data_IF_931943081602
#
_entry.id   IF_931943081602
#
_cell.length_a   1.000
_cell.length_b   1.000
_cell.length_c   1.000
_cell.angle_alpha   90.00
_cell.angle_beta   90.00
_cell.angle_gamma   90.00
#
_symmetry.space_group_name_H-M   'P 1'
#
loop_
_entity.id
_entity.type
_entity.pdbx_description
1 polymer ?
#
# COMPACT_ATOMS: atom_id res chain seq x y z
N UNK A 1 24.09 -0.29 7.34
CA UNK A 1 25.62 0.19 7.55
C UNK A 1 26.17 0.63 8.72
N UNK A 2 25.64 1.48 9.35
CA UNK A 2 26.21 2.88 10.46
C UNK A 2 26.54 1.86 11.41
N UNK A 3 25.66 0.52 11.78
CA UNK A 3 25.71 0.12 12.98
C UNK A 3 26.56 -1.51 12.89
N UNK A 4 27.13 -1.68 11.97
CA UNK A 4 28.11 -3.01 11.22
C UNK A 4 26.69 -4.02 11.10
N UNK A 5 27.21 -5.35 11.64
CA UNK A 5 26.33 -6.52 11.18
C UNK A 5 25.29 -6.94 12.35
N UNK A 6 25.04 -6.02 13.71
CA UNK A 6 24.36 -6.76 14.27
C UNK A 6 22.81 -6.43 14.11
N UNK A 7 22.07 -7.51 14.67
CA UNK A 7 20.44 -7.57 14.48
C UNK A 7 19.79 -6.68 15.22
N UNK A 8 19.07 -5.57 14.87
CA UNK A 8 18.56 -4.48 15.55
C UNK A 8 17.38 -4.56 15.54
N UNK A 9 16.67 -3.98 16.61
CA UNK A 9 14.74 -3.37 16.23
C UNK A 9 14.69 -1.98 15.99
N UNK A 10 13.87 -1.63 15.20
CA UNK A 10 12.94 -0.59 14.36
C UNK A 10 12.04 -0.40 14.80
N UNK A 11 11.49 0.93 15.68
CA UNK A 11 9.79 0.91 16.33
C UNK A 11 9.90 2.37 16.84
N UNK A 12 8.29 2.54 16.33
CA UNK A 12 7.59 3.96 16.78
C UNK A 12 8.05 4.15 18.52
N UNK A 13 7.80 5.29 18.68
CA UNK A 13 7.76 5.57 20.08
C UNK A 13 6.69 5.74 20.90
N UNK A 14 5.39 4.98 20.42
CA UNK A 14 4.33 4.28 21.13
C UNK A 14 2.86 5.03 20.53
N UNK A 15 2.25 5.05 21.62
CA UNK A 15 0.91 6.00 22.30
C UNK A 15 0.64 6.82 22.76
N UNK A 16 0.10 8.17 22.68
CA UNK A 16 -0.04 9.06 23.67
C UNK A 16 -1.74 9.17 24.12
N UNK A 17 -2.23 8.09 25.12
CA UNK A 17 -3.35 8.62 25.61
C UNK A 17 -4.57 9.52 25.62
N UNK A 18 -3.79 10.53 25.33
CA UNK A 18 -4.69 11.70 25.27
C UNK A 18 -5.46 12.05 23.89
N UNK A 19 -4.42 11.17 22.84
CA UNK A 19 -5.78 11.01 21.80
C UNK A 19 -6.97 10.37 21.67
N UNK A 20 -7.06 9.79 22.70
CA UNK A 20 -8.67 9.54 23.05
C UNK A 20 -9.61 10.64 23.34
N UNK A 21 -9.20 11.48 23.40
CA UNK A 21 -9.77 12.95 23.28
C UNK A 21 -10.46 13.29 21.94
N UNK A 22 -12.00 13.87 22.33
CA UNK A 22 -12.10 14.07 20.57
C UNK A 22 -11.56 15.52 19.88
N UNK A 23 -10.88 16.33 20.62
CA UNK A 23 -10.23 16.88 19.86
C UNK A 23 -8.88 16.77 19.48
N UNK A 24 -8.09 17.01 18.23
CA UNK A 24 -7.27 16.71 17.98
C UNK A 24 -6.09 17.65 18.80
N UNK A 25 -5.22 17.32 19.15
CA UNK A 25 -3.81 17.94 20.09
C UNK A 25 -2.63 17.77 19.67
N UNK A 26 -1.41 18.21 19.74
CA UNK A 26 -0.44 17.72 19.84
C UNK A 26 0.17 16.80 21.13
N UNK A 27 0.89 15.80 20.89
CA UNK A 27 1.11 14.78 21.91
C UNK A 27 2.31 15.20 22.77
N UNK A 28 2.24 14.78 23.94
CA UNK A 28 3.33 14.78 24.74
C UNK A 28 4.75 13.90 24.76
N UNK A 29 4.09 12.43 24.36
CA UNK A 29 4.89 11.05 24.32
C UNK A 29 4.23 10.52 22.97
N UNK A 30 5.25 9.30 23.01
CA UNK A 30 5.33 8.58 21.86
C UNK A 30 5.46 9.22 20.10
N UNK A 31 6.55 10.63 20.35
CA UNK A 31 6.42 11.15 19.17
C UNK A 31 8.63 11.13 18.65
N UNK A 32 8.61 10.15 17.65
CA UNK A 32 9.88 9.51 17.46
C UNK A 32 9.66 8.00 17.00
N UNK A 33 11.34 8.04 16.80
CA UNK A 33 11.45 6.35 16.12
C UNK A 33 12.93 6.12 17.03
N UNK A 34 12.91 4.74 17.66
CA UNK A 34 14.35 3.80 17.91
C UNK A 34 14.76 3.02 17.55
N UNK A 35 15.99 2.87 17.65
CA UNK A 35 16.68 1.81 17.27
C UNK A 35 17.49 1.28 18.15
N UNK A 36 17.70 0.08 18.57
CA UNK A 36 18.17 -0.83 19.63
C UNK A 36 18.76 -1.98 19.30
N UNK A 37 20.13 -2.25 19.45
CA UNK A 37 20.28 -3.64 19.68
C UNK A 37 19.52 -4.69 19.95
N UNK A 38 19.33 -5.74 19.42
CA UNK A 38 18.31 -6.76 19.53
C UNK A 38 18.77 -7.94 20.74
N UNK A 39 19.64 -8.27 20.74
CA UNK A 39 20.64 -8.57 22.12
C UNK A 39 20.53 -8.20 23.55
N UNK A 40 20.72 -6.75 23.51
CA UNK A 40 20.86 -6.13 24.45
C UNK A 40 19.95 -5.01 25.12
N UNK A 41 18.95 -4.34 24.58
CA UNK A 41 17.93 -3.53 23.98
C UNK A 41 18.68 -2.28 24.07
N UNK A 42 20.14 -2.06 24.08
CA UNK A 42 20.99 -0.92 24.54
C UNK A 42 20.38 0.10 23.13
N UNK A 43 20.11 1.60 23.14
CA UNK A 43 19.47 2.47 22.11
C UNK A 43 20.89 3.08 21.77
N UNK A 44 20.81 2.32 20.10
CA UNK A 44 21.85 3.35 19.47
C UNK A 44 21.96 4.18 18.45
N UNK A 45 20.51 4.07 18.45
CA UNK A 45 19.53 5.76 17.77
C UNK A 45 18.35 5.82 17.88
N UNK A 46 18.21 7.06 17.96
CA UNK A 46 16.96 7.77 17.87
C UNK A 46 16.52 9.15 17.30
N UNK A 47 15.00 8.98 16.62
CA UNK A 47 14.71 9.93 16.04
C UNK A 47 13.64 10.75 16.79
N UNK A 48 13.32 12.27 18.12
CA UNK A 48 12.70 12.22 18.89
C UNK A 48 12.72 13.60 19.16
N UNK A 49 11.79 14.63 19.59
CA UNK A 49 12.28 16.37 19.70
C UNK A 49 13.58 16.52 20.36
N UNK A 50 14.06 15.56 21.79
CA UNK A 50 15.28 15.74 22.19
C UNK A 50 16.08 15.13 21.39
N UNK A 51 16.62 14.18 20.69
CA UNK A 51 17.33 13.47 19.85
C UNK A 51 17.08 13.46 18.19
N UNK A 52 18.06 13.91 17.82
CA UNK A 52 17.59 14.65 16.33
C UNK A 52 17.21 15.45 15.49
N UNK A 53 16.21 16.26 16.82
CA UNK A 53 15.13 17.07 16.53
C UNK A 53 14.20 17.13 15.81
N UNK A 54 13.07 15.63 16.03
CA UNK A 54 12.06 15.54 15.43
C UNK A 54 11.44 16.99 15.20
N UNK A 55 10.57 16.97 14.27
CA UNK A 55 9.55 17.97 14.27
C UNK A 55 7.75 17.40 14.51
N UNK A 56 7.62 16.24 14.20
CA UNK A 56 6.37 15.76 14.51
C UNK A 56 5.76 16.01 15.50
N UNK A 57 4.79 16.38 15.72
CA UNK A 57 4.07 16.94 16.74
C UNK A 57 2.54 15.85 17.25
N UNK A 58 2.93 14.44 16.26
CA UNK A 58 2.30 13.44 16.96
C UNK A 58 2.90 12.24 17.30
N UNK A 59 1.95 11.34 18.62
CA UNK A 59 3.04 9.78 18.42
C UNK A 59 2.84 9.42 17.22
N UNK A 60 4.01 8.36 17.16
CA UNK A 60 3.88 6.69 16.14
C UNK A 60 3.67 5.79 16.58
N UNK A 61 2.70 5.53 16.66
CA UNK A 61 1.68 4.30 17.17
C UNK A 61 1.80 3.55 16.64
N UNK A 62 2.18 3.23 15.73
CA UNK A 62 2.57 1.98 14.62
C UNK A 62 4.16 1.52 14.53
N UNK A 63 3.91 0.14 14.02
CA UNK A 63 4.86 -0.61 13.48
C UNK A 63 5.18 0.99 12.15
N UNK A 64 7.08 0.69 11.95
CA UNK A 64 7.54 1.37 10.92
C UNK A 64 7.67 0.48 10.19
N UNK A 65 8.21 0.34 8.51
CA UNK A 65 8.75 -0.21 7.56
C UNK A 65 9.66 0.34 7.24
N UNK A 66 10.67 -0.34 7.24
CA UNK A 66 11.70 -0.67 6.51
C UNK A 66 11.86 -1.11 5.33
N UNK A 67 13.08 0.03 4.63
CA UNK A 67 13.48 -0.87 2.86
C UNK A 67 14.52 -0.58 2.90
N UNK A 68 15.56 -1.84 2.26
CA UNK A 68 16.67 -2.01 1.93
C UNK A 68 16.63 -1.06 0.46
N UNK A 69 16.79 -0.01 -0.06
CA UNK A 69 16.46 0.80 -1.15
C UNK A 69 18.01 0.31 -2.28
N UNK A 70 18.72 -0.27 -1.84
CA UNK A 70 19.71 -0.25 -2.80
C UNK A 70 20.37 -1.87 -2.82
N UNK A 71 19.47 -3.07 -2.32
CA UNK A 71 19.58 -4.19 -1.86
C UNK A 71 20.57 -4.70 -1.71
N UNK A 72 21.88 -4.38 -0.79
CA UNK A 72 22.95 -4.46 -0.27
C UNK A 72 22.72 -5.11 0.82
N UNK A 73 21.78 -4.91 1.44
CA UNK A 73 21.68 -6.60 2.79
C UNK A 73 21.28 -5.49 3.87
N UNK A 74 21.45 -4.35 3.92
CA UNK A 74 21.56 -2.94 4.73
C UNK A 74 19.88 -2.41 4.61
N UNK A 75 19.41 -2.12 5.44
CA UNK A 75 18.36 -1.37 6.42
C UNK A 75 19.01 0.00 5.68
N UNK A 76 18.41 0.92 4.70
CA UNK A 76 18.81 2.32 4.53
C UNK A 76 17.38 3.91 4.86
N UNK A 77 15.72 3.13 4.71
CA UNK A 77 15.10 3.45 4.64
C UNK A 77 13.98 3.44 5.47
N UNK A 78 13.27 4.10 6.04
CA UNK A 78 12.38 3.84 7.24
C UNK A 78 11.27 4.97 6.68
N UNK A 79 9.90 4.33 6.64
CA UNK A 79 8.59 5.22 6.63
C UNK A 79 7.58 4.72 8.11
N UNK A 80 7.13 5.90 8.43
CA UNK A 80 6.55 5.63 9.82
C UNK A 80 5.31 6.90 9.55
N UNK A 81 4.54 6.69 10.11
CA UNK A 81 2.79 6.95 9.96
C UNK A 81 2.68 7.35 11.25
N UNK A 82 1.86 8.39 11.89
CA UNK A 82 1.72 8.97 13.41
C UNK A 82 0.22 9.28 13.42
N UNK A 83 -0.23 9.26 14.64
CA UNK A 83 -1.47 9.43 15.03
C UNK A 83 -2.27 11.05 14.70
N UNK A 84 -1.42 11.60 14.14
CA UNK A 84 -1.77 13.08 13.28
C UNK A 84 -2.20 13.06 11.83
N UNK A 85 -1.86 11.91 10.78
CA UNK A 85 -2.02 11.63 9.67
C UNK A 85 -0.77 12.08 9.27
N UNK A 86 0.37 12.13 9.69
CA UNK A 86 1.49 12.41 8.68
C UNK A 86 2.26 11.31 8.56
N UNK A 87 2.91 11.15 7.63
CA UNK A 87 4.41 10.25 7.06
C UNK A 87 5.08 10.93 7.06
N UNK A 88 6.25 10.23 7.50
CA UNK A 88 7.51 10.62 7.55
C UNK A 88 8.52 9.50 7.06
N UNK A 89 9.63 10.23 6.34
CA UNK A 89 10.52 9.24 5.82
C UNK A 89 11.90 9.47 6.42
N UNK A 90 12.65 8.64 6.70
CA UNK A 90 14.18 8.51 7.05
C UNK A 90 15.03 8.12 6.54
N UNK A 91 15.66 8.55 5.89
CA UNK A 91 17.12 8.51 4.71
C UNK A 91 17.99 8.06 5.54
N UNK A 92 18.76 6.86 6.11
CA UNK A 92 20.13 6.68 6.39
C UNK A 92 21.26 5.91 5.59
N UNK A 93 21.48 7.17 4.81
CA UNK A 93 22.83 6.89 3.43
C UNK A 93 23.90 6.41 4.36
N UNK A 94 24.78 5.71 3.86
CA UNK A 94 26.49 5.40 4.27
C UNK A 94 26.69 4.95 5.40
N UNK A 95 27.69 5.18 6.62
CA UNK A 95 27.83 4.34 7.44
C UNK A 95 28.19 5.57 8.69
N UNK A 96 27.47 6.59 8.47
CA UNK A 96 27.61 7.85 9.68
C UNK A 96 26.12 8.23 9.93
N UNK A 97 26.21 7.97 10.89
CA UNK A 97 24.60 8.46 11.57
C UNK A 97 24.85 10.25 11.39
N UNK A 98 25.67 10.96 11.18
CA UNK A 98 25.50 12.20 11.16
C UNK A 98 25.36 12.51 9.27
N UNK A 99 24.80 11.69 8.83
CA UNK A 99 24.20 11.71 7.25
C UNK A 99 22.79 11.48 7.60
N UNK A 100 22.32 10.90 8.35
CA UNK A 100 21.10 10.38 8.47
C UNK A 100 20.21 12.28 8.30
N UNK A 101 18.79 11.69 7.94
CA UNK A 101 18.07 13.01 8.30
C UNK A 101 16.45 12.29 7.94
N UNK A 102 16.06 12.95 8.15
CA UNK A 102 13.97 12.58 7.61
C UNK A 102 13.59 14.14 7.46
N UNK A 103 12.14 13.98 6.86
CA UNK A 103 11.42 14.77 6.63
C UNK A 103 10.14 14.46 6.62
N UNK A 104 9.05 15.38 6.68
CA UNK A 104 7.69 15.07 6.33
C UNK A 104 7.29 14.49 4.78
N UNK A 105 6.68 13.04 4.86
CA UNK A 105 6.48 13.05 3.10
C UNK A 105 5.19 13.26 2.84
N UNK A 106 4.07 13.52 3.69
CA UNK A 106 2.86 13.58 3.34
C UNK A 106 2.63 14.12 4.93
N UNK A 107 1.12 14.76 4.61
CA UNK A 107 0.39 15.62 5.42
C UNK A 107 -0.88 15.29 5.30
N UNK A 108 -1.18 14.69 5.35
CA UNK A 108 -2.97 13.92 5.44
C UNK A 108 -4.16 14.19 6.19
N UNK A 109 -4.02 14.56 7.54
CA UNK A 109 -4.67 14.95 8.45
C UNK A 109 -4.16 16.69 8.55
N UNK A 110 -5.54 16.72 8.95
CA UNK A 110 -5.62 18.59 9.50
C UNK A 110 -6.64 18.50 10.92
N UNK A 111 -6.56 19.76 11.51
CA UNK A 111 -7.10 20.56 12.92
C UNK A 111 -9.01 20.33 12.56
N UNK A 112 -9.55 20.37 11.49
CA UNK A 112 -10.76 20.27 11.21
C UNK A 112 -11.51 18.97 11.74
N UNK A 113 -12.41 18.65 12.43
CA UNK A 113 -12.57 17.53 13.07
C UNK A 113 -13.17 16.43 11.43
N UNK A 114 -13.35 16.69 10.87
CA UNK A 114 -13.80 15.84 9.57
C UNK A 114 -12.70 15.59 9.24
N UNK A 115 -11.24 15.95 9.57
CA UNK A 115 -10.06 15.86 8.56
C UNK A 115 -9.08 15.07 9.52
N UNK A 116 -9.28 15.33 10.81
CA UNK A 116 -9.26 14.33 12.06
C UNK A 116 -8.07 13.06 11.71
N UNK A 117 -7.63 13.16 10.22
CA UNK A 117 -7.09 11.42 10.21
C UNK A 117 -5.95 11.05 10.63
N UNK A 118 -6.22 9.75 11.21
CA UNK A 118 -5.49 9.10 12.13
C UNK A 118 -4.69 7.57 11.68
N UNK A 119 -3.10 7.45 12.05
CA UNK A 119 -2.76 5.85 11.13
C UNK A 119 -2.42 5.81 12.79
N UNK A 120 -2.96 4.43 12.49
CA UNK A 120 -2.39 3.24 13.71
C UNK A 120 -1.79 1.85 13.22
N UNK A 121 -1.61 1.81 12.25
CA UNK A 121 -0.81 0.81 10.97
C UNK A 121 0.22 1.56 10.46
N UNK A 122 1.27 0.66 9.92
CA UNK A 122 2.35 0.77 9.28
C UNK A 122 2.15 1.14 7.83
N UNK A 123 2.45 2.30 7.07
CA UNK A 123 2.77 2.14 5.70
C UNK A 123 3.06 0.93 4.95
N UNK A 124 2.40 0.42 3.97
CA UNK A 124 3.16 -0.49 3.34
C UNK A 124 3.62 0.26 1.86
N UNK A 125 5.04 -0.31 1.66
CA UNK A 125 5.68 -0.21 0.84
C UNK A 125 6.49 -0.80 -0.37
N UNK A 126 6.16 -0.39 -1.51
CA UNK A 126 5.94 -1.66 -2.47
C UNK A 126 7.31 -0.52 -3.49
N UNK A 127 8.17 -0.83 -4.45
CA UNK A 127 8.77 -0.50 -5.09
C UNK A 127 8.58 -1.43 -6.26
N UNK A 128 8.28 -0.32 -7.32
CA UNK A 128 7.40 -0.05 -8.65
C UNK A 128 7.79 0.76 -9.65
N UNK A 129 7.19 0.25 -11.25
CA UNK A 129 7.44 1.58 -11.93
C UNK A 129 6.09 1.85 -12.67
N UNK A 130 6.39 2.88 -12.77
CA UNK A 130 5.03 3.05 -13.60
C UNK A 130 5.41 4.31 -14.78
N UNK A 131 4.10 4.61 -15.96
CA UNK A 131 4.55 5.02 -17.25
C UNK A 131 3.83 6.44 -17.03
N UNK A 132 5.06 7.43 -16.58
CA UNK A 132 4.47 8.92 -16.42
C UNK A 132 3.88 9.20 -18.15
N UNK A 133 3.00 9.89 -18.08
CA UNK A 133 2.45 10.06 -19.38
C UNK A 133 2.11 11.71 -19.57
N UNK A 134 2.82 12.58 -20.73
CA UNK A 134 2.92 13.55 -20.63
C UNK A 134 2.47 14.15 -22.05
N UNK A 135 1.61 15.10 -22.44
CA UNK A 135 1.12 15.48 -23.73
C UNK A 135 1.97 16.62 -23.85
N UNK A 136 2.67 16.60 -25.19
CA UNK A 136 3.13 18.03 -25.50
C UNK A 136 2.96 18.54 -26.60
N UNK A 137 2.53 19.84 -27.02
CA UNK A 137 2.36 20.32 -29.24
C UNK A 137 3.64 20.69 -28.98
N UNK A 138 3.84 19.58 -30.63
CA UNK A 138 4.98 20.18 -31.46
C UNK A 138 4.14 20.88 -32.89
N UNK A 139 4.42 21.31 -33.39
CA UNK A 139 4.06 21.64 -35.01
C UNK A 139 3.07 21.85 -35.04
N UNK A 140 2.03 22.50 -33.94
CA UNK A 140 0.24 22.22 -33.87
C UNK A 140 -0.28 21.06 -33.82
N UNK A 141 0.38 19.51 -33.64
CA UNK A 141 0.38 18.73 -33.09
C UNK A 141 0.52 17.63 -31.98
N UNK A 142 -0.79 17.07 -31.15
CA UNK A 142 -0.47 16.41 -30.12
C UNK A 142 0.59 15.62 -29.87
N UNK A 143 1.44 15.65 -29.20
CA UNK A 143 2.07 14.84 -29.25
C UNK A 143 2.50 13.94 -27.82
N UNK A 144 1.85 12.45 -27.59
CA UNK A 144 1.82 11.87 -26.17
C UNK A 144 2.93 10.76 -26.24
N UNK A 145 4.02 11.52 -24.83
CA UNK A 145 4.78 10.68 -24.31
C UNK A 145 4.59 10.20 -23.15
N UNK A 146 5.70 8.63 -22.97
CA UNK A 146 5.51 7.80 -22.50
C UNK A 146 7.05 7.97 -21.53
N UNK A 147 7.41 7.91 -20.05
CA UNK A 147 8.14 7.70 -19.58
C UNK A 147 8.29 6.90 -18.14
N UNK A 148 9.00 5.65 -18.14
CA UNK A 148 8.84 4.94 -17.27
C UNK A 148 9.82 5.30 -16.43
N UNK A 149 8.92 5.77 -14.83
CA UNK A 149 9.95 6.27 -13.91
C UNK A 149 9.55 5.16 -12.55
N UNK A 150 10.54 4.85 -11.91
CA UNK A 150 10.33 3.86 -11.09
C UNK A 150 10.42 4.97 -9.63
N UNK A 151 9.41 4.32 -8.96
CA UNK A 151 8.85 4.90 -7.69
C UNK A 151 8.80 3.95 -6.03
N UNK A 152 8.72 4.21 -5.25
CA UNK A 152 8.17 3.92 -4.10
C UNK A 152 6.49 4.17 -3.93
N UNK A 153 5.95 3.06 -3.68
CA UNK A 153 4.12 3.48 -3.62
C UNK A 153 4.10 2.93 -2.38
N UNK A 154 3.85 4.28 -1.24
CA UNK A 154 3.13 3.68 0.15
C UNK A 154 1.76 3.96 -0.29
N UNK A 155 1.30 2.73 0.75
CA UNK A 155 0.00 2.64 0.80
C UNK A 155 -0.78 2.47 2.34
N UNK A 156 -1.73 3.52 2.42
CA UNK A 156 -1.43 2.92 3.94
C UNK A 156 -3.75 3.56 3.93
N UNK A 157 -4.12 3.01 5.24
CA UNK A 157 -5.34 3.83 5.34
C UNK A 157 -5.64 4.08 7.08
N UNK A 158 -6.51 5.51 6.61
CA UNK A 158 -6.96 6.11 8.20
C UNK A 158 -7.95 5.56 8.76
N UNK A 159 -7.59 5.58 9.87
CA UNK A 159 -9.11 5.26 10.96
C UNK A 159 -8.36 5.48 12.25
N UNK A 160 -9.39 5.77 13.36
CA UNK A 160 -9.29 6.31 14.84
C UNK A 160 -9.31 4.49 15.58
N UNK A 161 -8.75 3.89 15.52
CA UNK A 161 -8.70 2.91 16.03
C UNK A 161 -9.17 3.18 17.93
N UNK A 162 -8.43 3.80 18.48
CA UNK A 162 -9.05 4.54 19.92
C UNK A 162 -10.41 4.35 20.02
N UNK A 163 -11.42 4.81 18.62
CA UNK A 163 -12.57 5.45 18.77
C UNK A 163 -13.81 4.61 17.56
N UNK A 164 -13.58 3.37 17.32
CA UNK A 164 -13.96 2.84 15.66
C UNK A 164 -15.34 3.24 15.94
N UNK A 165 -16.32 3.43 16.58
CA UNK A 165 -17.71 3.58 16.43
C UNK A 165 -17.88 5.06 16.08
N UNK A 166 -16.73 6.00 16.07
CA UNK A 166 -16.88 7.41 15.94
C UNK A 166 -17.11 7.59 14.23
N UNK A 167 -18.27 8.38 13.93
CA UNK A 167 -18.35 8.99 12.69
C UNK A 167 -18.23 10.18 12.35
N UNK A 168 -17.09 11.48 12.78
CA UNK A 168 -17.44 12.62 12.80
C UNK A 168 -15.97 12.69 11.34
N UNK A 169 -14.76 11.62 11.58
CA UNK A 169 -13.86 11.82 10.83
C UNK A 169 -14.33 11.25 9.08
N UNK A 170 -13.82 12.03 8.23
CA UNK A 170 -14.00 11.06 6.62
C UNK A 170 -12.38 11.02 6.26
N UNK A 171 -12.58 8.98 6.88
CA UNK A 171 -11.27 8.46 6.66
C UNK A 171 -11.27 8.33 5.52
N UNK A 172 -9.75 7.56 4.91
CA UNK A 172 -9.36 7.83 3.60
C UNK A 172 -8.84 6.90 3.81
N UNK A 173 -8.06 5.87 2.12
CA UNK A 173 -7.38 5.15 2.00
C UNK A 173 -6.29 5.77 0.83
N UNK A 174 -5.49 5.37 1.14
CA UNK A 174 -4.40 6.55 0.23
C UNK A 174 -2.83 5.45 -0.57
N UNK A 175 -2.75 5.96 -1.93
CA UNK A 175 -1.20 5.46 -2.26
C UNK A 175 -0.79 7.02 -2.82
N UNK A 176 0.35 7.37 -1.97
CA UNK A 176 1.60 7.97 -2.24
C UNK A 176 2.68 7.77 -3.49
N UNK A 177 2.74 8.35 -4.01
CA UNK A 177 3.89 7.98 -5.04
C UNK A 177 5.44 8.97 -5.04
N UNK A 178 6.52 8.33 -4.12
CA UNK A 178 7.48 8.65 -3.91
C UNK A 178 8.54 8.16 -4.81
N UNK A 179 8.89 9.50 -5.73
CA UNK A 179 9.79 9.45 -6.85
C UNK A 179 11.21 9.35 -6.35
N UNK A 180 11.76 10.20 -5.46
CA UNK A 180 12.53 10.04 -4.54
C UNK A 180 13.25 8.45 -3.94
N UNK A 181 13.50 7.71 -5.22
CA UNK A 181 13.89 6.52 -4.47
C UNK A 181 15.04 6.19 -4.14
N UNK A 182 16.35 6.98 -4.56
CA UNK A 182 17.55 7.13 -4.07
C UNK A 182 17.69 7.21 -3.04
N UNK A 183 18.37 6.60 -1.74
CA UNK A 183 18.54 7.02 -0.48
C UNK A 183 19.70 8.34 -0.39
N UNK A 184 19.81 9.60 0.42
CA UNK A 184 20.46 10.22 0.32
C UNK A 184 20.36 11.47 1.51
N UNK A 185 21.03 12.17 2.07
CA UNK A 185 20.62 12.82 2.85
C UNK A 185 20.04 13.67 2.43
N UNK A 186 18.89 14.50 2.84
CA UNK A 186 17.77 15.33 2.65
C UNK A 186 17.80 16.84 3.80
N UNK A 187 19.01 16.88 4.49
CA UNK A 187 18.49 17.44 5.64
C UNK A 187 19.36 19.43 4.99
N UNK A 188 19.37 19.68 3.50
CA UNK A 188 18.85 20.34 2.63
C UNK A 188 18.21 19.42 1.78
N UNK A 189 17.28 20.35 1.38
CA UNK A 189 16.31 20.43 -0.31
C UNK A 189 15.47 18.50 0.21
N UNK A 190 15.08 18.78 1.31
CA UNK A 190 13.40 17.98 1.17
C UNK A 190 12.78 17.81 0.07
N UNK A 191 12.26 17.27 -0.30
CA UNK A 191 11.13 17.31 -0.99
C UNK A 191 9.71 17.92 -0.13
N UNK A 192 8.84 18.60 -1.38
CA UNK A 192 7.34 19.40 -0.75
C UNK A 192 6.84 18.04 -0.27
N UNK A 193 6.12 18.86 0.85
CA UNK A 193 5.39 17.26 1.46
C UNK A 193 3.84 17.76 0.51
N UNK A 194 3.70 16.29 0.52
CA UNK A 194 2.44 16.29 -0.18
C UNK A 194 1.35 16.10 0.11
N UNK A 195 0.57 17.08 0.34
CA UNK A 195 -1.03 16.97 0.92
C UNK A 195 -2.49 16.11 -0.14
N UNK A 196 -3.47 16.51 0.79
CA UNK A 196 -4.81 15.71 -0.35
C UNK A 196 -5.04 16.10 -1.37
N UNK A 197 -4.59 17.41 -1.76
CA UNK A 197 -4.74 18.46 -2.65
C UNK A 197 -3.89 17.68 -3.98
N UNK A 198 -2.68 17.14 -3.59
CA UNK A 198 -1.54 16.65 -4.37
C UNK A 198 -2.14 15.20 -5.10
N UNK A 199 -3.39 14.67 -4.42
CA UNK A 199 -3.67 13.26 -4.90
C UNK A 199 -4.61 13.60 -5.75
N UNK A 200 -4.63 12.46 -6.44
CA UNK A 200 -6.23 11.99 -7.35
C UNK A 200 -7.17 11.51 -6.55
N UNK A 201 -8.54 12.01 -6.82
CA UNK A 201 -9.52 11.12 -6.35
C UNK A 201 -10.25 10.24 -6.82
N UNK A 202 -10.21 9.29 -6.23
CA UNK A 202 -10.74 7.72 -7.06
C UNK A 202 -12.06 7.31 -6.97
N UNK A 203 -13.22 8.48 -6.19
CA UNK A 203 -14.58 7.73 -5.63
C UNK A 203 -15.18 7.99 -6.67
N UNK A 204 -15.16 8.37 -8.10
CA UNK A 204 -16.12 8.49 -9.05
C UNK A 204 -15.42 6.82 -10.26
N UNK A 205 -14.23 6.38 -9.42
CA UNK A 205 -13.67 5.59 -10.23
C UNK A 205 -13.58 5.72 -11.83
N UNK A 206 -12.29 7.08 -12.02
CA UNK A 206 -12.65 7.61 -13.31
C UNK A 206 -11.86 6.59 -14.47
N UNK A 207 -10.72 5.85 -14.14
CA UNK A 207 -10.32 5.09 -15.28
C UNK A 207 -11.13 3.98 -15.42
N UNK A 208 -12.21 3.25 -14.33
CA UNK A 208 -12.82 2.41 -14.89
C UNK A 208 -14.03 2.66 -15.43
N UNK A 209 -14.19 3.60 -15.64
CA UNK A 209 -15.40 4.40 -16.65
C UNK A 209 -14.99 4.80 -17.85
N UNK A 210 -13.53 4.89 -17.98
CA UNK A 210 -12.63 5.24 -19.32
C UNK A 210 -12.46 3.57 -19.87
N UNK A 211 -12.42 3.20 -19.23
CA UNK A 211 -11.77 1.03 -19.75
C UNK A 211 -12.18 1.01 -21.48
N UNK A 212 -13.37 1.30 -21.66
CA UNK A 212 -13.75 1.70 -23.44
C UNK A 212 -13.53 2.38 -24.47
N UNK A 213 -13.09 3.48 -23.64
CA UNK A 213 -12.21 4.74 -24.72
C UNK A 213 -10.99 4.96 -24.12
N UNK A 214 -10.63 5.09 -25.69
CA UNK A 214 -8.51 5.34 -25.23
C UNK A 214 -8.59 6.56 -24.96
N UNK A 215 -8.88 7.69 -25.78
CA UNK A 215 -8.49 9.17 -25.52
C UNK A 215 -8.78 9.40 -24.36
N UNK A 216 -10.43 9.11 -23.69
CA UNK A 216 -10.42 9.70 -22.33
C UNK A 216 -9.79 8.96 -21.48
N UNK A 217 -9.19 7.54 -21.31
CA UNK A 217 -7.92 7.11 -20.45
C UNK A 217 -7.03 7.79 -20.71
N UNK A 218 -6.31 7.85 -22.06
CA UNK A 218 -4.90 8.76 -22.25
C UNK A 218 -4.94 10.36 -21.14
N UNK A 219 -5.96 10.68 -21.60
CA UNK A 219 -6.34 11.99 -20.81
C UNK A 219 -5.98 11.89 -19.39
N UNK A 220 -7.23 10.89 -19.21
CA UNK A 220 -6.88 10.59 -17.32
C UNK A 220 -5.55 9.85 -17.04
N UNK A 221 -4.55 9.53 -17.72
CA UNK A 221 -3.19 9.29 -17.77
C UNK A 221 -2.24 10.35 -17.52
N UNK A 222 -2.45 11.59 -18.38
CA UNK A 222 -1.44 12.64 -18.55
C UNK A 222 -2.42 13.53 -16.93
N UNK A 223 -3.63 13.24 -16.63
CA UNK A 223 -3.83 14.04 -15.29
C UNK A 223 -3.08 13.04 -14.20
N UNK A 224 -3.70 12.30 -14.18
CA UNK A 224 -2.86 11.42 -13.12
C UNK A 224 -1.31 11.83 -12.77
N UNK A 225 -0.61 11.83 -14.03
CA UNK A 225 1.04 12.01 -14.28
C UNK A 225 1.38 13.79 -13.20
N UNK A 226 -0.02 14.44 -13.23
CA UNK A 226 0.12 15.69 -12.44
C UNK A 226 -0.18 15.22 -10.57
N UNK A 227 -0.27 14.78 -10.21
CA UNK A 227 -0.42 14.35 -8.83
C UNK A 227 0.56 13.26 -8.89
N UNK A 228 0.81 13.63 -7.46
CA UNK A 228 1.48 12.62 -6.23
C UNK A 228 0.87 10.88 -6.28
N UNK A 229 -0.09 10.67 -6.67
CA UNK A 229 -0.59 9.20 -5.70
C UNK A 229 -2.47 9.39 -6.46
N UNK A 230 -2.92 8.91 -5.88
CA UNK A 230 -4.79 8.73 -5.39
C UNK A 230 -4.85 8.69 -4.13
N UNK A 231 -6.23 9.10 -3.58
CA UNK A 231 -6.91 8.86 -2.71
C UNK A 231 -8.38 8.63 -3.16
N UNK A 232 -8.87 7.71 -1.79
CA UNK A 232 -10.31 7.47 -1.88
C UNK A 232 -10.95 7.85 -0.25
N UNK A 233 -11.93 8.34 -0.80
CA UNK A 233 -12.33 8.63 0.68
C UNK A 233 -13.73 7.31 0.90
N UNK A 234 -13.59 6.84 2.28
CA UNK A 234 -14.49 6.33 2.78
C UNK A 234 -15.84 6.40 3.39
N UNK A 235 -16.79 5.77 3.32
CA UNK A 235 -18.14 5.90 3.53
C UNK A 235 -18.34 6.44 5.12
N UNK A 236 -19.44 7.13 5.36
CA UNK A 236 -19.92 7.87 6.56
C UNK A 236 -19.46 6.79 7.73
N UNK A 237 -18.58 7.05 8.77
CA UNK A 237 -17.91 6.01 9.90
C UNK A 237 -17.18 5.45 9.60
N UNK A 238 -16.84 5.01 7.80
CA UNK A 238 -16.10 3.54 7.61
C UNK A 238 -14.44 4.37 8.05
N UNK A 239 -14.12 3.30 8.55
CA UNK A 239 -12.65 3.24 8.99
C UNK A 239 -11.44 2.52 8.41
N UNK A 240 -10.61 2.45 7.67
CA UNK A 240 -9.33 1.21 7.72
C UNK A 240 -8.50 0.94 9.12
N UNK A 241 -8.87 -0.12 9.35
CA UNK A 241 -8.11 -0.51 10.77
C UNK A 241 -7.37 -1.82 10.62
N UNK A 242 -6.81 -1.74 9.61
CA UNK A 242 -5.53 -2.66 9.74
C UNK A 242 -4.42 -2.46 8.80
N UNK A 243 -3.39 -2.75 8.34
CA UNK A 243 -2.73 -2.65 7.25
C UNK A 243 -2.48 -2.82 6.17
N UNK A 244 -2.52 -2.57 4.78
CA UNK A 244 -2.29 -2.27 3.47
C UNK A 244 -1.86 -3.29 3.15
N UNK A 245 -2.22 -4.47 2.30
CA UNK A 245 -1.29 -5.26 1.64
C UNK A 245 -1.46 -4.91 0.21
N UNK A 246 0.04 -5.20 -0.51
CA UNK A 246 0.47 -5.13 -2.15
C UNK A 246 0.97 -6.32 -2.82
N UNK A 247 0.19 -6.85 -3.63
CA UNK A 247 0.40 -7.99 -4.60
C UNK A 247 0.01 -7.99 -5.98
N UNK A 248 1.11 -8.37 -6.74
CA UNK A 248 0.95 -8.48 -8.23
C UNK A 248 0.14 -7.19 -8.46
N UNK A 249 0.86 -6.05 -8.02
CA UNK A 249 0.09 -4.58 -8.35
C UNK A 249 -1.58 -4.13 -8.07
N UNK A 250 -1.83 -4.56 -7.18
CA UNK A 250 -2.68 -4.57 -6.69
C UNK A 250 -3.05 -4.29 -5.42
N UNK A 251 -3.32 -3.42 -4.82
CA UNK A 251 -3.39 -2.92 -3.37
C UNK A 251 -4.53 -3.02 -2.73
N UNK A 252 -4.52 -3.85 -1.25
CA UNK A 252 -5.88 -4.59 -0.58
C UNK A 252 -5.72 -3.94 0.39
N UNK A 253 -7.11 -3.31 0.98
CA UNK A 253 -7.45 -2.68 2.33
C UNK A 253 -8.67 -3.34 2.97
N UNK A 254 -8.25 -3.48 3.83
CA UNK A 254 -9.65 -4.14 4.42
C UNK A 254 -9.91 -2.77 5.69
N UNK A 255 -11.64 -2.62 5.82
CA UNK A 255 -12.38 -1.37 6.97
C UNK A 255 -13.30 -1.73 7.34
N UNK A 256 -13.82 -1.03 8.59
CA UNK A 256 -14.90 -1.43 9.70
C UNK A 256 -15.92 -0.29 9.28
N UNK A 257 -17.19 -0.32 8.73
CA UNK A 257 -18.38 0.10 9.58
C UNK A 257 -18.72 0.34 10.28
N UNK A 258 -19.29 0.85 11.77
CA UNK A 258 -19.79 0.99 12.65
C UNK A 258 -21.54 0.67 12.64
N UNK A 259 -22.03 -0.37 13.15
CA UNK A 259 -23.47 -0.20 12.91
C UNK A 259 -24.46 1.34 13.52
N UNK A 260 -25.37 1.80 12.38
CA UNK A 260 -26.08 2.50 12.48
C UNK A 260 -27.23 2.33 13.64
N UNK A 261 -26.65 3.24 14.84
CA UNK A 261 -27.99 3.55 16.11
C UNK A 261 -29.32 3.56 15.79
N UNK A 262 -30.09 2.65 15.12
CA UNK A 262 -31.13 2.79 14.44
C UNK A 262 -32.56 1.87 15.05
N UNK A 263 -31.69 0.88 16.15
CA UNK A 263 -32.61 -0.35 16.93
C UNK A 263 -32.68 0.32 18.62
N UNK A 264 -34.10 0.99 18.78
CA UNK A 264 -33.54 1.32 20.23
C UNK A 264 -34.84 -0.05 21.09
N UNK A 265 -34.51 -1.22 20.66
CA UNK A 265 -34.77 -2.11 21.57
C UNK A 265 -33.61 -3.13 22.07
N UNK A 266 -33.52 -3.88 23.04
CA UNK A 266 -32.74 -4.75 23.92
C UNK A 266 -32.51 -5.85 23.13
N UNK A 267 -31.31 -5.47 22.71
CA UNK A 267 -30.04 -5.77 22.01
C UNK A 267 -28.88 -6.16 23.09
N UNK A 268 -28.87 -7.12 23.69
CA UNK A 268 -27.74 -7.85 24.41
C UNK A 268 -26.79 -8.58 23.40
N UNK A 269 -26.87 -8.15 22.01
CA UNK A 269 -26.00 -8.48 20.98
C UNK A 269 -25.39 -7.59 20.57
N UNK A 270 -23.98 -7.24 20.71
CA UNK A 270 -22.99 -7.21 19.96
C UNK A 270 -23.12 -7.21 18.37
N UNK A 271 -23.89 -6.42 18.10
CA UNK A 271 -23.75 -5.98 16.30
C UNK A 271 -23.10 -5.16 15.96
N UNK A 272 -21.30 -5.49 16.01
CA UNK A 272 -20.82 -4.38 16.11
C UNK A 272 -20.19 -3.66 14.74
N UNK A 273 -21.27 -4.06 13.70
CA UNK A 273 -20.57 -3.23 12.19
C UNK A 273 -20.38 -3.98 11.50
N UNK A 274 -19.91 -4.10 10.28
CA UNK A 274 -19.53 -4.84 9.10
C UNK A 274 -18.05 -4.49 8.67
N UNK A 275 -17.48 -5.52 8.29
CA UNK A 275 -16.30 -5.22 7.72
C UNK A 275 -16.43 -5.64 6.00
N UNK A 276 -15.24 -4.88 5.54
CA UNK A 276 -14.77 -5.23 4.08
C UNK A 276 -13.64 -5.35 3.63
N UNK A 277 -13.71 -5.41 2.54
CA UNK A 277 -12.11 -5.49 1.69
C UNK A 277 -12.27 -4.58 -0.12
N UNK A 278 -11.21 -3.96 -0.12
CA UNK A 278 -10.99 -3.11 -1.03
C UNK A 278 -10.03 -4.01 -1.80
N UNK A 279 -10.18 -3.61 -3.10
CA UNK A 279 -8.80 -4.30 -4.10
C UNK A 279 -8.85 -2.84 -5.19
N UNK A 280 -7.86 -2.13 -5.26
CA UNK A 280 -7.82 -1.37 -6.47
C UNK A 280 -6.14 -1.94 -7.41
N UNK A 281 -6.23 -1.33 -8.30
CA UNK A 281 -4.90 -1.17 -9.04
C UNK A 281 -3.89 -0.55 -8.61
N UNK A 282 -2.79 -0.69 -8.13
CA UNK A 282 -2.29 0.15 -7.67
C UNK A 282 -1.31 1.60 -8.15
N UNK A 283 -1.72 1.74 -9.54
CA UNK A 283 -1.42 3.22 -9.94
C UNK A 283 -2.51 3.50 -10.26
N UNK A 284 -3.85 3.38 -10.71
CA UNK A 284 -5.06 3.84 -11.15
C UNK A 284 -5.82 4.19 -10.57
N UNK A 285 -5.61 3.52 -9.32
CA UNK A 285 -6.73 3.66 -7.85
C UNK A 285 -7.91 3.08 -8.71
N UNK A 286 -8.23 2.31 -9.74
CA UNK A 286 -9.44 1.26 -10.29
C UNK A 286 -9.78 0.16 -9.46
N UNK A 287 -11.01 -0.44 -9.47
CA UNK A 287 -11.00 -1.20 -9.50
C UNK A 287 -10.58 -2.85 -10.16
N UNK A 288 -10.08 -4.13 -9.47
CA UNK A 288 -9.23 -4.66 -10.34
C UNK A 288 -10.01 -5.94 -10.35
N UNK A 289 -11.10 -5.95 -9.70
CA UNK A 289 -12.36 -7.14 -9.68
C UNK A 289 -13.79 -6.81 -10.32
N UNK A 290 -14.28 -7.42 -10.42
CA UNK A 290 -16.06 -7.17 -10.87
C UNK A 290 -16.48 -6.08 -9.70
N UNK A 291 -15.95 -5.95 -8.39
CA UNK A 291 -16.76 -4.99 -7.40
C UNK A 291 -15.05 -4.88 -7.06
N UNK A 292 -15.23 -3.21 -6.37
CA UNK A 292 -14.25 -2.87 -6.37
C UNK A 292 -14.21 -3.09 -4.57
N UNK A 293 -15.17 -3.49 -3.90
CA UNK A 293 -15.90 -3.36 -2.48
C UNK A 293 -16.04 -4.91 -1.93
N UNK A 294 -15.59 -6.20 -0.78
CA UNK A 294 -16.66 -7.15 -0.86
C UNK A 294 -16.91 -6.59 0.80
N UNK A 295 -17.85 -7.34 1.00
CA UNK A 295 -18.37 -7.65 2.10
C UNK A 295 -17.33 -8.94 3.24
N UNK A 296 -16.39 -8.61 4.21
CA UNK A 296 -15.91 -9.49 4.79
C UNK A 296 -17.36 -10.25 5.88
N UNK A 297 -16.74 -11.77 6.39
CA UNK A 297 -17.32 -12.48 7.29
C UNK A 297 -17.11 -11.90 9.04
N UNK A 298 -15.75 -11.44 9.00
CA UNK A 298 -15.46 -10.42 10.57
C UNK A 298 -16.27 -9.03 10.27
N UNK A 299 -16.65 -8.70 11.18
CA UNK A 299 -17.24 -7.09 12.15
C UNK A 299 -15.86 -6.34 11.69
N UNK A 300 -14.92 -6.56 12.07
CA UNK A 300 -13.17 -6.15 11.93
C UNK A 300 -12.25 -6.74 11.43
N UNK A 301 -12.32 -6.92 10.27
CA UNK A 301 -10.94 -7.15 9.18
C UNK A 301 -9.64 -7.30 9.41
N UNK A 302 -8.90 -8.17 9.52
CA UNK A 302 -7.66 -7.73 10.01
C UNK A 302 -6.93 -7.65 8.69
N UNK A 303 -5.59 -7.14 8.47
CA UNK A 303 -4.22 -7.44 7.41
C UNK A 303 -4.47 -8.65 6.67
N UNK A 304 -5.38 -7.86 4.89
CA UNK A 304 -5.03 -9.22 4.57
C UNK A 304 -3.99 -10.21 4.57
N UNK A 305 -3.89 -11.31 4.05
CA UNK A 305 -2.41 -12.18 3.67
C UNK A 305 -2.36 -12.84 2.78
N UNK A 306 -1.67 -12.87 1.91
CA UNK A 306 -1.31 -13.89 0.78
C UNK A 306 -0.84 -15.08 1.68
N UNK A 307 -1.93 -16.21 0.78
CA UNK A 307 -0.96 -17.54 0.80
C UNK A 307 -0.74 -17.56 -0.86
N UNK A 308 0.53 -18.66 -0.94
CA UNK A 308 0.92 -19.01 -2.34
C UNK A 308 0.95 -20.47 -2.00
N UNK A 309 -0.26 -21.22 -2.62
CA UNK A 309 -0.54 -22.95 -2.94
C UNK A 309 0.45 -23.24 -4.18
N UNK A 310 0.83 -24.33 -3.96
CA UNK A 310 0.94 -24.87 -5.69
C UNK A 310 -0.65 -25.21 -5.85
N UNK A 311 -0.91 -25.05 -7.05
CA UNK A 311 -2.03 -25.53 -7.94
C UNK A 311 -2.52 -27.29 -7.74
N UNK A 312 -3.33 -27.13 -8.17
CA UNK A 312 -4.20 -29.16 -8.24
C UNK A 312 -2.58 -29.76 -9.14
N UNK A 313 -2.10 -30.45 -8.32
CA UNK A 313 -1.05 -30.92 -9.25
C UNK A 313 -1.70 -32.28 -10.26
N UNK A 314 -1.93 -31.87 -11.39
CA UNK A 314 -2.56 -32.70 -12.26
C UNK A 314 -1.62 -33.70 -13.26
N UNK A 315 -1.72 -34.36 -13.46
CA UNK A 315 -0.97 -35.85 -14.60
C UNK A 315 -1.65 -34.97 -15.82
N UNK A 316 -0.67 -34.78 -16.97
CA UNK A 316 -1.05 -35.01 -18.07
C UNK A 316 -0.37 -36.19 -19.02
N UNK A 317 -0.73 -37.31 -18.47
CA UNK A 317 0.06 -38.31 -19.70
C UNK A 317 -0.42 -38.63 -20.78
N UNK A 318 -0.90 -37.66 -21.48
CA UNK A 318 -1.10 -37.87 -22.73
C UNK A 318 -0.74 -36.57 -23.72
N UNK A 319 -0.20 -35.29 -22.83
CA UNK A 319 0.66 -34.62 -23.42
C UNK A 319 -0.15 -33.71 -24.14
N UNK A 320 -1.54 -33.09 -24.21
CA UNK A 320 -2.58 -32.71 -24.63
C UNK A 320 -2.34 -30.91 -24.13
N UNK A 321 -1.62 -30.66 -22.81
CA UNK A 321 -1.55 -29.49 -21.74
C UNK A 321 -2.60 -29.55 -21.12
N UNK A 322 -3.38 -30.55 -20.75
CA UNK A 322 -4.73 -30.55 -19.94
C UNK A 322 -4.31 -31.44 -18.51
N UNK A 323 -5.16 -31.26 -17.56
CA UNK A 323 -4.88 -32.34 -16.51
C UNK A 323 -5.86 -33.71 -17.01
N UNK A 324 -5.22 -34.90 -17.23
CA UNK A 324 -6.24 -36.30 -17.46
C UNK A 324 -7.63 -36.25 -16.59
N UNK A 325 -7.17 -35.93 -15.16
CA UNK A 325 -8.71 -35.57 -14.21
C UNK A 325 -9.52 -34.63 -14.50
N UNK A 326 -9.34 -33.46 -15.09
CA UNK A 326 -9.85 -32.53 -15.27
C UNK A 326 -9.94 -31.77 -16.54
N UNK A 327 -10.32 -32.06 -17.84
CA UNK A 327 -9.88 -31.43 -19.14
C UNK A 327 -10.02 -30.10 -19.76
N UNK A 328 -10.66 -29.32 -18.15
CA UNK A 328 -11.27 -27.77 -18.35
C UNK A 328 -10.07 -27.17 -17.65
N UNK A 329 -8.52 -27.31 -17.43
CA UNK A 329 -8.03 -27.31 -16.41
C UNK A 329 -6.29 -27.77 -17.49
N UNK A 330 -5.56 -26.34 -17.48
CA UNK A 330 -4.61 -26.47 -18.07
C UNK A 330 -3.14 -26.98 -17.08
N UNK A 331 -2.33 -27.76 -17.69
CA UNK A 331 -1.16 -27.84 -16.68
C UNK A 331 0.04 -26.99 -17.04
N UNK A 332 -0.16 -25.75 -16.75
CA UNK A 332 0.10 -24.41 -17.15
C UNK A 332 -0.65 -23.86 -16.09
N UNK A 333 -0.82 -23.66 -15.05
CA UNK A 333 -1.97 -22.83 -14.55
C UNK A 333 -0.92 -22.55 -13.86
N UNK A 334 -0.04 -20.97 -13.47
CA UNK A 334 0.37 -20.62 -12.35
C UNK A 334 -0.26 -20.73 -10.63
N UNK A 335 0.59 -20.76 -10.00
CA UNK A 335 0.76 -20.96 -8.69
C UNK A 335 -1.20 -20.43 -8.40
N UNK A 336 -1.28 -20.82 -7.65
CA UNK A 336 -2.71 -19.92 -6.85
C UNK A 336 -2.77 -19.13 -6.35
N UNK A 337 -2.97 -17.74 -5.53
CA UNK A 337 -2.93 -17.63 -4.96
C UNK A 337 -3.96 -17.25 -3.46
N UNK A 338 -4.26 -17.25 -2.24
CA UNK A 338 -5.45 -17.15 -1.70
C UNK A 338 -5.15 -15.97 -1.11
N UNK A 339 -6.34 -15.17 -0.80
CA UNK A 339 -6.54 -13.97 0.18
C UNK A 339 -6.99 -14.67 1.00
N UNK A 340 -6.43 -14.40 2.45
CA UNK A 340 -6.72 -15.22 3.59
C UNK A 340 -6.44 -13.60 4.69
N UNK A 341 -7.50 -14.04 6.20
CA UNK A 341 -7.23 -12.91 6.65
C UNK A 341 -9.21 -12.46 6.79
N UNK A 342 -9.35 -11.22 5.77
CA UNK A 342 -10.58 -10.87 5.61
C UNK A 342 -11.97 -11.50 5.82
N UNK A 343 -11.89 -12.99 5.25
CA UNK A 343 -13.07 -13.94 5.36
C UNK A 343 -14.10 -13.16 4.62
N UNK A 344 -13.74 -13.05 3.04
CA UNK A 344 -14.93 -12.96 2.20
C UNK A 344 -16.35 -14.04 1.75
N UNK A 345 -17.49 -12.69 2.14
CA UNK A 345 -18.38 -13.57 2.03
C UNK A 345 -19.07 -14.00 0.84
N UNK A 346 -19.08 -14.94 0.13
CA UNK A 346 -19.51 -15.27 -1.05
C UNK A 346 -20.65 -16.10 -1.03
N UNK A 347 -21.69 -16.17 -1.96
CA UNK A 347 -22.83 -16.96 -1.88
C UNK A 347 -23.03 -18.42 -2.14
N UNK A 348 -21.69 -18.40 -3.08
CA UNK A 348 -21.49 -19.68 -3.15
C UNK A 348 -19.85 -19.58 -3.47
N UNK A 349 -19.79 -21.01 -2.04
CA UNK A 349 -17.49 -21.04 -2.06
C UNK A 349 -17.01 -21.12 -2.50
N UNK A 350 -17.38 -20.83 -4.46
CA UNK A 350 -16.54 -20.50 -5.32
C UNK A 350 -15.62 -19.19 -5.52
N UNK A 351 -14.41 -18.83 -5.26
CA UNK A 351 -14.02 -17.64 -5.32
C UNK A 351 -14.98 -16.51 -5.84
N UNK A 352 -15.32 -15.62 -5.03
CA UNK A 352 -16.15 -14.14 -4.61
C UNK A 352 -15.35 -13.19 -5.55
N UNK A 353 -14.11 -13.38 -5.76
CA UNK A 353 -13.38 -12.19 -6.41
C UNK A 353 -12.66 -12.57 -7.87
N UNK A 354 -13.72 -12.57 -9.15
CA UNK A 354 -13.55 -12.95 -10.46
C UNK A 354 -12.65 -11.00 -11.00
N UNK A 355 -11.77 -11.72 -11.43
CA UNK A 355 -10.58 -10.24 -12.21
C UNK A 355 -11.48 -10.12 -13.34
N UNK A 356 -11.54 -8.94 -13.19
CA UNK A 356 -11.88 -8.02 -14.32
C UNK A 356 -10.94 -7.60 -15.51
N UNK A 357 -11.14 -8.34 -16.48
CA UNK A 357 -10.47 -8.15 -17.97
C UNK A 357 -10.25 -6.74 -18.00
N UNK A 358 -9.29 -6.06 -17.30
CA UNK A 358 -8.88 -4.75 -17.77
C UNK A 358 -8.47 -4.57 -19.11
N UNK A 359 -9.20 -4.51 -20.12
CA UNK A 359 -8.45 -3.98 -21.96
C UNK A 359 -7.90 -2.70 -21.72
N UNK A 360 -7.00 -2.79 -21.15
CA UNK A 360 -5.99 -1.43 -21.30
C UNK A 360 -5.63 -1.54 -23.05
N UNK A 361 -5.18 -0.58 -23.57
CA UNK A 361 -4.70 -0.56 -24.88
C UNK A 361 -3.19 -0.87 -24.53
N UNK A 362 -3.13 -1.81 -25.51
CA UNK A 362 -2.04 -2.48 -25.45
C UNK A 362 -1.61 -1.79 -26.60
N UNK A 363 -0.57 -1.30 -26.23
CA UNK A 363 0.24 0.15 -27.70
C UNK A 363 1.36 -1.07 -27.86
N UNK A 364 1.56 -1.57 -29.28
CA UNK A 364 2.98 -1.95 -30.18
C UNK A 364 2.82 -0.82 -31.36
N UNK A 365 3.97 -1.22 -31.72
CA UNK A 365 4.58 -0.85 -32.55
C UNK A 365 5.05 -1.52 -34.13
N UNK A 366 3.82 -1.33 -34.79
CA UNK A 366 3.51 -1.38 -36.70
C UNK A 366 4.27 -1.04 -37.67
N UNK A 367 4.87 -1.10 -38.08
CA UNK A 367 5.51 -0.14 -39.53
C UNK A 367 6.35 0.95 -38.93
N UNK A 368 6.66 1.23 -37.67
CA UNK A 368 6.88 2.71 -37.20
C UNK A 368 5.66 3.13 -36.82
N UNK A 369 4.72 2.91 -36.46
CA UNK A 369 3.52 3.34 -35.85
C UNK A 369 2.96 2.70 -34.72
N UNK A 370 2.29 3.91 -33.58
CA UNK A 370 1.79 3.06 -32.49
C UNK A 370 0.45 2.85 -33.41
N UNK A 371 0.59 1.49 -32.81
CA UNK A 371 -1.16 0.91 -33.43
C UNK A 371 -1.82 0.55 -31.82
N UNK A 372 -2.66 0.27 -31.86
CA UNK A 372 -3.42 -0.12 -30.50
C UNK A 372 -3.76 -1.60 -30.90
N UNK A 373 -3.39 -2.33 -29.83
CA UNK A 373 -3.75 -4.22 -30.36
C UNK A 373 -4.75 -4.01 -29.23
N UNK A 374 -6.02 -4.66 -30.01
CA UNK A 374 -7.32 -5.08 -28.96
C UNK A 374 -6.85 -6.56 -28.76
N UNK A 375 -5.11 -6.97 -28.05
CA UNK A 375 -4.97 -8.26 -27.90
C UNK A 375 -5.87 -8.65 -26.36
N UNK A 376 -6.49 -9.51 -26.33
CA UNK A 376 -7.50 -10.51 -25.61
C UNK A 376 -6.70 -11.07 -23.93
N UNK A 377 -5.51 -10.20 -23.60
CA UNK A 377 -5.25 -10.39 -22.36
C UNK A 377 -4.09 -9.43 -22.04
N UNK A 378 -4.67 -8.98 -21.32
CA UNK A 378 -3.86 -7.84 -19.76
C UNK A 378 -4.81 -8.25 -18.63
N UNK A 379 -4.64 -9.80 -18.12
CA UNK A 379 -4.58 -10.23 -17.32
C UNK A 379 -3.07 -9.75 -16.98
N UNK A 380 -2.99 -9.21 -15.35
CA UNK A 380 -2.07 -8.73 -14.55
C UNK A 380 -1.16 -9.82 -14.73
N UNK A 381 -0.55 -9.96 -15.89
CA UNK A 381 0.98 -10.89 -16.29
C UNK A 381 2.05 -10.71 -15.38
N UNK A 382 1.66 -10.17 -13.80
CA UNK A 382 2.99 -10.29 -13.01
C UNK A 382 3.62 -11.87 -12.95
N UNK A 383 4.59 -11.93 -13.86
CA UNK A 383 5.29 -12.96 -13.34
C UNK A 383 6.48 -12.58 -12.50
N UNK A 384 6.12 -13.38 -11.16
CA UNK A 384 6.57 -13.43 -9.47
C UNK A 384 7.82 -14.26 -10.19
N UNK A 385 8.80 -12.93 -10.24
CA UNK A 385 10.06 -13.77 -10.39
C UNK A 385 10.38 -14.04 -8.57
N UNK A 386 10.17 -15.33 -8.34
CA UNK A 386 11.03 -15.53 -7.13
C UNK A 386 12.07 -14.80 -6.44
N UNK A 387 12.65 -13.71 -5.64
CA UNK A 387 13.50 -13.48 -5.41
C UNK A 387 13.67 -13.88 -4.36
N UNK A 388 15.02 -14.83 -4.83
CA UNK A 388 15.75 -15.48 -3.55
C UNK A 388 15.01 -15.99 -2.55
N UNK A 389 14.84 -17.39 -2.07
CA UNK A 389 15.09 -17.94 -0.64
C UNK A 389 16.59 -18.71 -0.35
N UNK A 390 16.77 -17.68 0.68
CA UNK A 390 17.97 -18.10 1.01
C UNK A 390 18.27 -19.19 1.74
N UNK A 391 18.68 -20.56 1.13
CA UNK A 391 18.83 -21.79 1.59
C UNK A 391 20.14 -21.47 2.47
N UNK A 392 20.02 -21.52 3.81
CA UNK A 392 21.13 -21.74 4.32
C UNK A 392 21.79 -23.16 4.30
N UNK A 393 22.66 -23.35 3.79
CA UNK A 393 23.37 -24.86 3.37
C UNK A 393 23.93 -24.93 4.59
N UNK A 394 23.38 -26.19 5.77
CA UNK A 394 23.95 -26.77 7.14
C UNK A 394 25.33 -27.62 6.35
N UNK A 395 26.35 -26.84 6.71
CA UNK A 395 27.71 -27.14 6.40
C UNK A 395 27.35 -28.70 7.56
N UNK A 396 26.80 -29.47 7.78
CA UNK A 396 27.05 -30.46 8.48
C UNK A 396 28.05 -31.45 7.81
N UNK A 397 29.63 -31.00 8.37
CA UNK A 397 30.73 -31.40 8.49
C UNK A 397 31.41 -31.99 10.14
N UNK A 398 30.83 -32.83 10.73
CA UNK A 398 31.26 -33.26 12.02
C UNK A 398 32.01 -34.25 11.54
N UNK A 399 33.34 -33.64 11.32
CA UNK A 399 34.36 -35.04 11.20
C UNK A 399 35.39 -35.08 12.33
N UNK A 400 35.09 -36.31 12.94
CA UNK A 400 36.03 -36.74 14.10
C UNK A 400 37.05 -35.89 15.28
#
# INVERSE_FOLDING_TARGET
>A
KAFGDKPLLIFGAGYDTNKDAAIRSEDNIGRGIYIVEAETGKRVWALTPDINGFKGKHSIAADVTTLDSDYDGYIDRIYAADTGGDIWRIDMPGTSTSEFSHFKLAELGSNKATEDRRFFYKPLVARTIYSKVSETTVDGSTVITRLDTPYDAIVIGSGNRSKPTGTNEKDQLFMIRDENTVTKSYKTNAPDTIVPADLMQMNSDPFGNALDDVDDFVDLEVDLAKFNGWRYELGTGEKSLAAATVVGGVAYFTSFTPASDTSTENQCSLSGGGGSLYAFHLHYGTKVYDDLKFTTSYDVPDTPQLYFGEGPSCVDGNGDGKCDDNPTVDVTQESQFYLIGPGIKGENAENPMKPVEIKGPGLTIVDGKVVLVNDNAVGFGFKTQQTYIYKREENDEVNN
#
